data_IF_129132938557
#
_entry.id   IF_129132938557
#
_cell.length_a   1.000
_cell.length_b   1.000
_cell.length_c   1.000
_cell.angle_alpha   90.00
_cell.angle_beta   90.00
_cell.angle_gamma   90.00
#
_symmetry.space_group_name_H-M   'P 1'
#
loop_
_entity.id
_entity.type
_entity.pdbx_description
1 polymer ?
#
# COMPACT_ATOMS: atom_id res chain seq x y z
N UNK A 1 -27.48 43.06 -34.34
CA UNK A 1 -28.00 44.26 -34.61
C UNK A 1 -28.59 44.62 -33.18
N UNK A 2 -28.16 45.89 -33.13
CA UNK A 2 -29.09 46.77 -31.95
C UNK A 2 -29.40 46.50 -30.39
N UNK A 3 -28.09 46.34 -29.17
CA UNK A 3 -27.94 47.58 -28.63
C UNK A 3 -28.68 47.24 -27.53
N UNK A 4 -27.97 47.30 -25.83
CA UNK A 4 -28.20 48.11 -24.68
C UNK A 4 -28.09 46.96 -23.73
N UNK A 5 -26.95 47.69 -23.06
CA UNK A 5 -26.19 49.18 -22.78
C UNK A 5 -26.40 49.59 -21.20
N UNK A 6 -25.72 49.24 -20.13
CA UNK A 6 -25.97 50.30 -18.58
C UNK A 6 -24.74 49.62 -17.99
N UNK A 7 -23.30 49.87 -17.66
CA UNK A 7 -22.40 51.06 -17.05
C UNK A 7 -23.08 50.99 -15.64
N UNK A 8 -22.06 50.97 -15.03
CA UNK A 8 -21.23 51.62 -13.77
C UNK A 8 -22.08 51.91 -12.87
N UNK A 9 -21.08 52.04 -11.50
CA UNK A 9 -19.76 52.65 -11.07
C UNK A 9 -19.56 51.79 -9.48
N UNK A 10 -18.12 52.01 -9.48
CA UNK A 10 -17.30 51.90 -8.07
C UNK A 10 -17.33 52.98 -7.48
N UNK A 11 -17.22 52.81 -5.73
CA UNK A 11 -16.48 53.83 -4.82
C UNK A 11 -16.39 53.41 -3.52
N UNK A 12 -15.30 53.31 -3.36
CA UNK A 12 -14.75 53.05 -1.88
C UNK A 12 -14.61 54.33 -1.32
N UNK A 13 -13.85 54.53 0.28
CA UNK A 13 -14.41 54.96 1.56
C UNK A 13 -14.08 56.16 1.78
N UNK A 14 -14.76 56.57 2.95
CA UNK A 14 -14.39 57.52 3.91
C UNK A 14 -14.55 57.20 5.71
N UNK A 15 -14.09 57.47 6.48
CA UNK A 15 -13.98 58.04 8.16
C UNK A 15 -14.53 59.21 8.56
N UNK A 16 -14.83 59.32 9.38
CA UNK A 16 -14.86 60.40 10.54
C UNK A 16 -13.93 60.39 11.92
N UNK A 17 -13.29 61.47 11.96
CA UNK A 17 -12.49 61.81 13.21
C UNK A 17 -13.70 62.78 14.49
N UNK A 18 -13.38 62.68 15.63
CA UNK A 18 -13.50 63.62 16.50
C UNK A 18 -12.12 63.41 17.52
N UNK A 19 -11.36 64.80 17.73
CA UNK A 19 -10.19 65.00 18.71
C UNK A 19 -10.34 65.24 20.25
N UNK A 20 -10.18 65.49 21.35
CA UNK A 20 -9.86 66.14 22.30
C UNK A 20 -8.15 66.09 22.79
N UNK A 21 -7.88 67.52 22.96
CA UNK A 21 -6.71 68.09 23.79
C UNK A 21 -5.35 67.51 24.55
N UNK A 22 -4.54 68.06 24.71
CA UNK A 22 -3.18 67.79 25.90
C UNK A 22 -3.35 68.22 26.89
N UNK A 23 -2.84 67.84 27.65
CA UNK A 23 -1.88 68.43 28.56
C UNK A 23 -0.53 68.16 29.19
N UNK A 24 0.70 69.22 29.49
CA UNK A 24 1.77 68.70 29.29
C UNK A 24 2.21 67.97 30.64
N UNK A 25 3.36 67.56 31.24
CA UNK A 25 4.02 67.73 32.63
C UNK A 25 5.26 66.87 32.04
N UNK A 26 6.72 67.90 31.95
CA UNK A 26 7.76 67.75 32.58
C UNK A 26 8.76 66.06 32.64
N UNK A 27 9.83 66.33 32.05
CA UNK A 27 11.03 65.44 32.44
C UNK A 27 12.01 65.58 33.66
N UNK A 28 11.96 64.36 33.94
CA UNK A 28 12.96 63.99 35.36
C UNK A 28 14.25 63.13 34.76
N UNK A 29 15.32 63.17 35.12
CA UNK A 29 16.67 62.40 34.66
C UNK A 29 17.03 61.56 36.24
N UNK A 30 16.73 60.66 36.01
CA UNK A 30 17.44 59.60 36.47
C UNK A 30 18.79 58.48 36.26
N UNK A 31 19.94 58.94 36.98
CA UNK A 31 20.98 58.35 36.60
C UNK A 31 21.03 56.54 36.92
N UNK A 32 21.39 55.95 36.19
CA UNK A 32 21.66 54.78 36.66
C UNK A 32 22.87 54.13 36.25
N UNK A 33 23.69 53.90 37.95
CA UNK A 33 25.04 53.05 38.04
C UNK A 33 25.27 52.11 37.59
N UNK A 34 26.60 51.98 36.72
CA UNK A 34 26.89 50.86 36.18
C UNK A 34 27.28 49.98 37.14
N UNK A 35 26.33 48.59 37.65
CA UNK A 35 27.50 47.89 38.09
C UNK A 35 27.81 46.53 37.15
N UNK A 36 29.33 46.33 37.05
CA UNK A 36 29.64 45.33 36.01
C UNK A 36 29.69 43.98 36.57
N UNK A 37 29.03 43.17 36.51
CA UNK A 37 28.57 41.80 36.78
C UNK A 37 29.60 41.26 35.34
N UNK A 38 30.67 40.16 35.59
CA UNK A 38 31.15 39.91 34.80
C UNK A 38 30.37 38.36 35.04
N UNK A 39 29.77 38.23 33.65
CA UNK A 39 28.83 36.70 33.70
C UNK A 39 29.92 36.03 32.68
N UNK A 40 30.33 35.20 33.43
CA UNK A 40 31.50 33.89 32.55
C UNK A 40 30.13 32.90 31.66
N UNK A 41 30.55 33.40 30.24
CA UNK A 41 29.64 32.43 29.63
C UNK A 41 30.31 30.77 29.77
N UNK A 42 29.58 29.94 30.78
CA UNK A 42 29.83 28.90 30.74
C UNK A 42 28.97 27.64 29.62
N UNK A 43 30.01 28.02 28.09
CA UNK A 43 29.27 27.22 27.38
C UNK A 43 28.60 25.69 27.87
N UNK A 44 27.95 25.35 28.60
CA UNK A 44 27.71 23.87 28.67
C UNK A 44 27.47 23.37 27.11
N UNK A 45 28.46 22.59 26.83
CA UNK A 45 28.36 21.78 25.67
C UNK A 45 27.04 20.72 26.30
N UNK A 46 26.17 21.03 26.55
CA UNK A 46 25.24 19.98 26.27
C UNK A 46 25.08 18.89 25.22
N UNK A 47 25.49 17.79 25.74
CA UNK A 47 25.99 16.43 25.22
C UNK A 47 24.70 16.11 24.03
N UNK A 48 24.18 15.98 23.25
CA UNK A 48 23.27 15.85 22.84
C UNK A 48 22.96 14.64 23.06
N UNK A 49 21.90 14.25 24.08
CA UNK A 49 21.49 13.03 24.37
C UNK A 49 20.36 12.92 22.74
N UNK A 50 20.95 11.88 22.00
CA UNK A 50 20.32 11.15 21.27
C UNK A 50 18.62 10.91 21.32
N UNK A 51 18.18 11.79 20.87
CA UNK A 51 16.92 11.53 20.84
C UNK A 51 16.21 10.35 20.91
N UNK A 52 15.70 9.51 21.56
CA UNK A 52 14.72 8.33 21.19
C UNK A 52 14.19 7.96 20.08
N UNK A 53 14.56 7.13 19.21
CA UNK A 53 14.39 7.96 18.01
C UNK A 53 12.44 6.73 18.16
N UNK A 54 11.77 7.50 17.82
CA UNK A 54 10.11 7.31 17.57
C UNK A 54 9.83 6.28 16.66
N UNK A 55 8.69 5.23 17.69
CA UNK A 55 8.41 4.25 17.13
C UNK A 55 7.30 4.05 16.13
N UNK A 56 7.31 3.29 15.09
CA UNK A 56 6.35 2.65 14.03
C UNK A 56 6.33 1.68 14.01
N UNK A 57 4.80 1.13 14.36
CA UNK A 57 4.10 -0.62 14.48
C UNK A 57 4.06 -0.79 12.82
N UNK A 58 4.58 -1.60 12.58
CA UNK A 58 4.19 -2.47 10.96
C UNK A 58 3.49 -4.08 11.48
N UNK A 59 2.02 -3.68 10.77
CA UNK A 59 1.53 -5.07 10.84
C UNK A 59 1.07 -5.46 9.38
N UNK A 60 1.86 -6.50 8.87
CA UNK A 60 2.17 -7.21 7.79
C UNK A 60 1.37 -8.80 7.59
N UNK A 61 0.86 -9.62 6.80
CA UNK A 61 0.42 -10.27 6.27
C UNK A 61 0.06 -10.87 5.01
N UNK A 62 -0.29 -12.40 4.87
CA UNK A 62 -1.33 -12.40 3.62
C UNK A 62 -2.43 -11.50 3.41
N UNK A 63 -3.34 -11.62 2.50
CA UNK A 63 -4.80 -11.18 2.27
C UNK A 63 -5.64 -12.97 3.19
N UNK A 64 -6.30 -12.10 4.20
CA UNK A 64 -7.07 -13.18 5.08
C UNK A 64 -6.26 -13.67 6.42
N UNK A 65 -5.89 -12.58 6.69
CA UNK A 65 -4.77 -13.00 7.73
C UNK A 65 -5.29 -12.36 8.99
N UNK A 66 -6.27 -11.38 8.94
CA UNK A 66 -7.06 -10.71 9.97
C UNK A 66 -6.45 -9.05 10.41
N UNK A 67 -5.57 -8.97 9.21
CA UNK A 67 -4.52 -8.07 9.93
C UNK A 67 -5.49 -6.25 10.11
N UNK A 68 -6.42 -6.04 9.41
CA UNK A 68 -7.14 -4.79 9.40
C UNK A 68 -7.69 -5.04 10.92
N UNK A 69 -8.25 -6.08 11.36
CA UNK A 69 -8.80 -6.35 12.37
C UNK A 69 -7.82 -6.19 13.98
N UNK A 70 -6.59 -6.57 13.74
CA UNK A 70 -5.61 -6.37 14.51
C UNK A 70 -5.38 -5.20 14.77
N UNK A 71 -5.27 -4.33 13.50
CA UNK A 71 -4.49 -3.12 13.38
C UNK A 71 -5.39 -1.98 14.29
N UNK A 72 -7.18 -2.65 14.13
CA UNK A 72 -8.21 -1.63 14.71
C UNK A 72 -8.06 -1.66 16.36
N UNK A 73 -7.97 -2.73 16.68
CA UNK A 73 -7.71 -2.87 18.24
C UNK A 73 -6.72 -2.57 18.65
N UNK A 74 -5.48 -2.50 18.19
CA UNK A 74 -4.51 -2.06 18.41
C UNK A 74 -4.46 -0.39 18.92
N UNK A 75 -4.68 0.29 17.39
CA UNK A 75 -4.80 1.53 17.63
C UNK A 75 -5.60 2.15 18.64
N UNK A 76 -6.73 1.57 19.16
CA UNK A 76 -7.30 1.52 20.08
C UNK A 76 -7.18 2.00 21.33
N UNK A 77 -5.98 0.69 21.97
CA UNK A 77 -5.32 0.56 23.08
C UNK A 77 -4.09 1.70 23.05
N UNK A 78 -3.44 1.80 21.51
CA UNK A 78 -2.53 2.45 21.48
C UNK A 78 -2.48 4.40 21.52
N UNK A 79 -3.62 4.46 21.61
CA UNK A 79 -4.09 6.17 21.24
C UNK A 79 -3.40 6.32 19.64
N UNK A 80 -4.14 5.55 18.98
CA UNK A 80 -2.64 5.18 17.39
C UNK A 80 -3.79 5.72 16.23
N UNK A 81 -3.20 5.77 15.15
CA UNK A 81 -3.91 5.78 13.62
C UNK A 81 -3.04 5.08 12.96
N UNK A 82 -4.39 4.73 11.94
CA UNK A 82 -3.86 3.80 10.84
C UNK A 82 -3.47 4.30 9.52
N UNK A 83 -2.40 3.58 9.17
CA UNK A 83 -1.70 4.16 7.67
C UNK A 83 -1.81 2.63 7.16
N UNK A 84 -2.76 3.05 6.03
CA UNK A 84 -3.10 1.64 5.04
C UNK A 84 -1.79 1.71 3.97
N UNK A 85 -1.52 0.59 4.08
CA UNK A 85 -0.12 0.11 2.98
C UNK A 85 -1.21 -0.67 2.26
N UNK A 86 -2.18 -0.68 1.21
CA UNK A 86 -2.72 -1.44 0.26
C UNK A 86 -3.03 -0.79 -0.72
N UNK A 87 -2.46 -0.76 -2.18
CA UNK A 87 -3.25 -0.48 -3.71
C UNK A 87 -3.73 -0.07 -3.64
N UNK A 88 -4.95 -0.76 -3.61
CA UNK A 88 -6.08 -0.56 -3.63
C UNK A 88 -7.42 0.34 -2.94
N UNK A 89 -7.44 0.08 -1.57
CA UNK A 89 -7.53 1.01 -0.68
C UNK A 89 -7.70 2.01 -0.94
N UNK A 90 -6.38 2.59 -1.52
CA UNK A 90 -6.38 4.03 -1.67
C UNK A 90 -7.69 4.80 -2.69
N UNK A 91 -8.08 3.94 -3.30
CA UNK A 91 -9.33 4.35 -4.65
C UNK A 91 -10.72 4.28 -4.11
N UNK A 92 -11.02 5.58 -4.37
CA UNK A 92 -12.34 5.99 -3.45
C UNK A 92 -13.63 4.49 -4.38
N UNK A 93 -14.81 3.90 -3.91
CA UNK A 93 -15.44 3.22 -4.46
C UNK A 93 -15.05 1.64 -5.17
N UNK A 94 -14.12 1.84 -4.45
CA UNK A 94 -13.70 0.32 -4.55
C UNK A 94 -13.39 -0.34 -3.09
N UNK A 95 -14.54 -0.52 -2.01
CA UNK A 95 -14.99 -0.78 -1.21
C UNK A 95 -14.79 -2.16 -0.60
N UNK A 96 -15.31 -2.81 -1.47
CA UNK A 96 -15.76 -4.50 -1.12
C UNK A 96 -14.19 -5.31 -1.50
N UNK A 97 -14.02 -5.16 -2.70
CA UNK A 97 -12.87 -5.66 -3.44
C UNK A 97 -11.68 -5.69 -2.56
N UNK A 98 -11.62 -4.48 -1.91
CA UNK A 98 -10.20 -4.35 -1.60
C UNK A 98 -10.53 -4.44 0.14
N UNK A 99 -11.56 -5.42 0.59
CA UNK A 99 -11.91 -4.94 1.53
C UNK A 99 -11.67 -3.98 2.91
N UNK A 100 -11.66 -2.62 2.31
CA UNK A 100 -11.70 -1.60 2.84
C UNK A 100 -12.19 -1.47 4.41
N UNK A 101 -11.67 -1.00 5.47
CA UNK A 101 -12.53 -0.59 6.52
C UNK A 101 -13.70 0.16 6.55
N UNK A 102 -14.82 -0.68 7.40
CA UNK A 102 -16.00 0.00 6.91
C UNK A 102 -15.96 1.86 7.90
N UNK A 103 -17.16 2.50 7.15
CA UNK A 103 -17.12 3.96 7.83
C UNK A 103 -17.39 3.96 9.63
N UNK A 104 -17.84 2.93 10.12
CA UNK A 104 -17.93 2.85 11.28
C UNK A 104 -16.42 2.72 11.90
N UNK A 105 -15.76 1.22 11.62
CA UNK A 105 -14.27 1.37 12.03
C UNK A 105 -13.23 2.79 11.38
N UNK A 106 -13.80 3.57 10.33
CA UNK A 106 -12.95 4.69 10.32
C UNK A 106 -13.46 5.68 11.23
N UNK A 107 -14.43 5.84 11.91
CA UNK A 107 -15.11 6.98 12.72
C UNK A 107 -14.73 6.01 14.42
N UNK A 108 -14.50 5.26 14.55
CA UNK A 108 -13.34 4.78 15.72
C UNK A 108 -12.46 5.36 15.56
N UNK A 109 -11.13 4.72 14.81
CA UNK A 109 -10.06 5.13 14.58
C UNK A 109 -9.62 5.83 12.91
N UNK A 110 -8.95 6.98 13.13
CA UNK A 110 -8.86 7.89 11.87
C UNK A 110 -7.56 6.73 11.01
N UNK A 111 -7.74 6.58 9.68
CA UNK A 111 -7.44 5.86 8.75
C UNK A 111 -7.03 6.68 7.58
N UNK A 112 -5.28 6.56 7.32
CA UNK A 112 -4.71 7.89 6.69
C UNK A 112 -4.58 6.73 4.91
N UNK A 113 -4.60 7.24 3.99
CA UNK A 113 -4.59 6.43 2.81
C UNK A 113 -5.62 5.60 2.39
N UNK A 114 -6.71 5.85 2.84
CA UNK A 114 -7.92 5.66 2.44
C UNK A 114 -8.79 6.72 1.65
N UNK A 115 -9.49 6.19 0.09
CA UNK A 115 -10.25 6.98 -0.26
C UNK A 115 -9.21 8.58 -1.18
N UNK A 116 -8.19 7.77 -1.09
CA UNK A 116 -7.29 9.19 -1.26
C UNK A 116 -7.45 9.52 -3.34
N UNK A 117 -7.73 8.66 -3.73
CA UNK A 117 -7.65 8.73 -4.95
C UNK A 117 -8.85 8.42 -5.84
N UNK A 118 -8.85 9.08 -7.08
CA UNK A 118 -10.21 8.33 -8.18
C UNK A 118 -9.56 7.13 -9.01
N UNK A 119 -10.51 5.96 -9.24
CA UNK A 119 -10.17 4.84 -9.59
C UNK A 119 -9.46 5.30 -11.27
N UNK A 120 -9.35 6.35 -11.78
CA UNK A 120 -8.40 6.24 -13.14
C UNK A 120 -6.96 7.15 -12.75
N UNK A 121 -7.11 7.31 -11.38
CA UNK A 121 -5.72 7.67 -11.57
C UNK A 121 -4.45 6.72 -10.97
N UNK A 122 -3.26 7.22 -11.12
CA UNK A 122 -2.07 5.92 -10.74
C UNK A 122 -1.56 6.06 -9.61
N UNK A 123 -1.28 5.29 -8.78
CA UNK A 123 -0.87 5.51 -7.57
C UNK A 123 0.57 4.62 -7.45
N UNK A 124 2.19 5.18 -7.16
CA UNK A 124 3.05 4.64 -7.32
C UNK A 124 3.49 4.38 -6.17
N UNK A 125 4.79 3.42 -5.97
CA UNK A 125 4.81 2.83 -4.87
C UNK A 125 6.22 4.28 -4.28
N UNK A 126 6.43 5.14 -5.15
CA UNK A 126 7.48 5.98 -4.58
C UNK A 126 6.19 7.60 -3.60
N UNK A 127 5.14 7.26 -4.63
CA UNK A 127 3.97 8.45 -4.11
C UNK A 127 3.53 8.05 -2.86
N UNK A 128 2.95 6.54 -2.62
CA UNK A 128 2.71 5.84 -1.57
C UNK A 128 4.01 6.40 -0.59
N UNK A 129 5.37 6.11 -0.67
CA UNK A 129 6.34 6.23 0.29
C UNK A 129 6.28 7.67 0.43
N UNK A 130 6.09 8.52 0.03
CA UNK A 130 5.93 9.99 0.21
C UNK A 130 4.77 10.67 1.20
N UNK A 131 3.45 9.76 0.54
CA UNK A 131 2.09 10.14 1.49
C UNK A 131 2.30 9.30 3.07
N UNK A 132 2.92 8.42 2.83
CA UNK A 132 2.77 7.57 4.28
C UNK A 132 4.00 8.17 4.99
N UNK A 133 5.09 8.73 4.67
CA UNK A 133 6.13 9.29 5.39
C UNK A 133 5.51 10.18 6.15
N UNK A 134 4.74 10.90 5.37
CA UNK A 134 4.19 12.76 5.72
C UNK A 134 2.95 12.08 6.91
N UNK A 135 2.15 11.05 6.77
CA UNK A 135 1.08 10.88 7.60
C UNK A 135 1.90 10.23 9.11
N UNK A 136 2.94 9.14 8.72
CA UNK A 136 3.95 9.18 10.26
C UNK A 136 3.90 9.99 10.79
N UNK A 137 4.90 11.32 10.12
CA UNK A 137 5.02 12.75 10.90
C UNK A 137 3.59 13.50 11.48
N UNK A 138 2.77 13.53 10.69
CA UNK A 138 1.42 14.10 11.23
C UNK A 138 0.91 13.59 13.01
N UNK A 139 1.26 12.10 12.56
CA UNK A 139 0.72 11.37 13.81
C UNK A 139 1.32 11.01 14.68
N UNK A 140 2.50 11.70 14.50
CA UNK A 140 4.04 11.59 15.40
C UNK A 140 3.98 13.09 16.15
N UNK A 141 3.71 13.98 15.41
CA UNK A 141 3.71 15.87 15.92
C UNK A 141 2.53 15.54 16.76
N UNK A 142 1.12 14.92 17.07
CA UNK A 142 0.24 14.87 17.30
C UNK A 142 0.13 14.24 18.64
N UNK A 143 1.37 13.13 18.80
CA UNK A 143 1.30 12.62 20.02
C UNK A 143 0.71 11.52 19.92
N UNK A 144 0.32 10.59 18.56
CA UNK A 144 0.10 9.32 18.42
C UNK A 144 1.06 8.07 18.20
N UNK A 145 0.27 7.59 18.05
CA UNK A 145 1.01 5.98 17.69
C UNK A 145 0.72 5.73 16.25
N UNK A 146 1.64 5.91 15.18
CA UNK A 146 1.59 5.47 13.60
C UNK A 146 1.36 3.64 13.81
N UNK A 147 0.63 3.09 13.02
CA UNK A 147 0.23 1.81 13.03
C UNK A 147 -0.24 1.54 11.22
N UNK A 148 1.34 1.10 10.71
CA UNK A 148 1.03 0.66 9.16
C UNK A 148 0.14 -0.50 8.92
N UNK A 149 -0.42 -0.86 8.60
CA UNK A 149 -0.78 -2.34 7.90
C UNK A 149 -1.46 -2.08 6.58
N UNK A 150 -1.05 -3.41 5.98
CA UNK A 150 -1.20 -3.85 5.04
C UNK A 150 -0.57 -4.73 4.11
N UNK A 151 -0.74 -5.37 2.98
CA UNK A 151 0.14 -5.78 2.27
C UNK A 151 1.53 -6.13 1.71
N UNK A 152 2.26 -4.57 2.08
CA UNK A 152 3.72 -4.09 1.56
C UNK A 152 4.07 -3.65 2.12
N UNK A 153 5.53 -4.25 2.47
CA UNK A 153 6.49 -3.18 3.71
C UNK A 153 7.30 -2.22 3.29
N UNK A 154 6.80 -1.75 2.05
CA UNK A 154 7.53 -0.59 1.11
C UNK A 154 8.13 0.54 1.50
N UNK A 155 7.22 0.76 2.62
CA UNK A 155 7.37 2.28 3.72
C UNK A 155 8.92 1.74 4.26
N UNK A 156 9.56 0.56 4.38
CA UNK A 156 10.51 0.65 5.61
C UNK A 156 11.82 0.84 4.34
N UNK A 157 11.54 0.26 3.59
CA UNK A 157 12.84 0.18 2.44
C UNK A 157 13.60 1.39 1.70
N UNK A 158 12.49 2.79 1.59
CA UNK A 158 13.03 4.00 1.02
C UNK A 158 12.70 4.09 -0.60
N UNK A 159 12.32 5.47 -0.73
CA UNK A 159 12.06 5.38 -2.11
C UNK A 159 12.04 5.13 -3.05
N UNK A 160 11.66 4.35 -3.83
CA UNK A 160 12.63 4.21 -5.47
C UNK A 160 13.22 5.54 -6.03
N UNK A 161 14.50 5.20 -6.98
CA UNK A 161 14.85 5.97 -7.41
C UNK A 161 14.41 5.81 -9.01
N UNK A 162 13.57 4.93 -9.68
CA UNK A 162 13.15 5.03 -10.79
C UNK A 162 12.22 6.13 -11.33
N UNK A 163 13.01 6.93 -12.55
CA UNK A 163 12.32 7.76 -13.27
C UNK A 163 10.64 7.41 -13.74
N UNK A 164 9.95 8.05 -13.34
CA UNK A 164 8.35 8.21 -13.97
C UNK A 164 8.01 8.55 -15.38
N UNK A 165 7.79 7.98 -16.24
CA UNK A 165 7.43 8.18 -17.63
C UNK A 165 6.50 9.77 -17.89
N UNK A 166 6.61 10.08 -18.78
CA UNK A 166 6.13 11.52 -19.21
C UNK A 166 4.64 11.10 -20.11
N UNK A 167 3.62 11.75 -20.43
CA UNK A 167 2.59 11.18 -20.70
C UNK A 167 2.83 10.92 -22.36
N UNK A 168 3.56 11.83 -22.91
CA UNK A 168 4.19 11.49 -24.50
C UNK A 168 4.97 10.59 -24.48
N UNK A 169 5.93 9.60 -23.27
CA UNK A 169 6.79 8.63 -23.75
C UNK A 169 6.00 7.65 -23.34
N UNK A 170 5.40 7.87 -22.83
CA UNK A 170 4.32 6.39 -22.13
C UNK A 170 3.09 6.11 -23.12
N UNK A 171 2.80 7.55 -24.04
CA UNK A 171 1.96 6.75 -25.18
C UNK A 171 2.96 6.49 -26.72
N UNK A 172 4.07 7.02 -26.72
CA UNK A 172 5.06 6.90 -28.16
C UNK A 172 5.52 5.19 -27.64
N UNK A 173 5.52 4.97 -26.31
CA UNK A 173 6.16 3.12 -25.83
C UNK A 173 5.08 2.03 -25.97
N UNK A 174 3.57 2.92 -25.61
CA UNK A 174 2.49 2.31 -25.82
C UNK A 174 2.17 1.75 -27.58
N UNK A 175 2.49 2.75 -28.34
CA UNK A 175 2.08 2.75 -29.67
C UNK A 175 3.55 2.19 -30.06
N UNK A 176 4.39 2.04 -29.97
CA UNK A 176 5.50 1.21 -30.68
C UNK A 176 5.11 -0.58 -30.13
N UNK A 177 4.87 -0.15 -28.91
CA UNK A 177 4.70 -2.25 -28.54
C UNK A 177 2.98 -2.82 -28.90
N UNK A 178 2.04 -1.74 -29.46
CA UNK A 178 1.04 -1.94 -29.81
C UNK A 178 0.67 -3.45 -30.58
N UNK A 179 1.18 -3.01 -31.50
CA UNK A 179 0.87 -3.90 -32.82
C UNK A 179 1.74 -5.41 -32.40
N UNK A 180 2.97 -5.79 -31.79
CA UNK A 180 3.60 -6.79 -31.06
C UNK A 180 2.67 -7.35 -29.98
N UNK A 181 2.10 -6.42 -29.52
CA UNK A 181 0.77 -6.91 -28.37
C UNK A 181 -0.52 -7.72 -29.01
N UNK A 182 -0.78 -6.93 -29.46
CA UNK A 182 -1.96 -7.64 -31.01
C UNK A 182 -1.88 -8.74 -31.36
N UNK A 183 -0.82 -8.82 -32.03
CA UNK A 183 -0.30 -10.05 -32.95
C UNK A 183 0.08 -11.18 -32.09
N UNK A 184 0.53 -11.01 -30.84
CA UNK A 184 0.86 -11.71 -29.57
C UNK A 184 2.43 -12.46 -29.44
N UNK A 185 3.09 -11.23 -30.33
CA UNK A 185 4.46 -11.40 -30.85
C UNK A 185 5.47 -11.24 -29.80
N UNK A 186 5.40 -11.99 -28.84
CA UNK A 186 6.28 -11.82 -27.46
C UNK A 186 8.18 -11.66 -27.74
N UNK A 187 8.46 -12.76 -28.24
CA UNK A 187 9.43 -12.74 -29.05
C UNK A 187 10.16 -11.61 -29.25
N UNK A 188 9.60 -11.01 -30.56
CA UNK A 188 10.09 -9.91 -31.27
C UNK A 188 9.67 -8.64 -30.19
N UNK A 189 8.87 -8.43 -29.08
CA UNK A 189 8.69 -7.39 -28.27
C UNK A 189 9.97 -7.38 -27.27
N UNK A 190 10.44 -8.67 -26.69
CA UNK A 190 11.57 -8.83 -25.85
C UNK A 190 12.50 -8.69 -26.88
N UNK A 191 12.87 -8.59 -27.97
CA UNK A 191 14.24 -8.50 -28.60
C UNK A 191 14.56 -6.50 -29.08
N UNK A 192 13.65 -5.83 -29.04
CA UNK A 192 12.79 -4.40 -29.36
C UNK A 192 13.95 -4.37 -28.38
N UNK A 193 13.00 -4.46 -27.04
CA UNK A 193 13.43 -3.92 -25.76
C UNK A 193 15.06 -4.63 -25.16
N UNK A 194 15.86 -5.42 -25.52
CA UNK A 194 17.49 -5.40 -24.89
C UNK A 194 17.77 -4.81 -26.20
N UNK A 195 17.14 -4.60 -27.55
CA UNK A 195 18.20 -3.61 -28.56
C UNK A 195 18.05 -2.23 -28.10
N UNK A 196 16.70 -1.77 -27.09
CA UNK A 196 16.63 -0.45 -26.72
C UNK A 196 17.86 -0.28 -25.59
N UNK A 197 18.39 -1.18 -24.69
CA UNK A 197 19.24 -1.59 -23.81
C UNK A 197 18.92 -2.25 -22.50
N UNK A 198 18.18 -3.06 -22.17
CA UNK A 198 17.37 -4.13 -21.62
C UNK A 198 18.08 -5.46 -21.56
N UNK A 199 19.28 -6.36 -21.42
CA UNK A 199 19.07 -7.42 -21.48
C UNK A 199 18.49 -8.32 -20.88
N UNK A 200 18.21 -7.86 -19.53
CA UNK A 200 17.24 -8.42 -18.57
C UNK A 200 15.95 -9.05 -19.47
N UNK A 201 15.62 -8.12 -20.20
CA UNK A 201 13.85 -8.22 -20.82
C UNK A 201 13.86 -9.71 -21.39
N UNK A 202 15.05 -10.36 -21.61
CA UNK A 202 15.61 -11.45 -21.96
C UNK A 202 14.72 -12.90 -20.86
N UNK A 203 14.63 -12.53 -19.40
CA UNK A 203 14.22 -12.98 -18.68
C UNK A 203 12.92 -12.96 -17.81
N UNK A 204 12.48 -12.25 -18.62
CA UNK A 204 11.12 -11.67 -17.90
C UNK A 204 10.04 -13.09 -18.63
N UNK A 205 9.07 -13.29 -17.44
CA UNK A 205 8.10 -14.34 -17.49
C UNK A 205 7.50 -13.86 -18.99
N UNK A 206 7.24 -15.20 -19.82
CA UNK A 206 6.37 -15.09 -20.96
C UNK A 206 5.12 -14.17 -21.14
N UNK A 207 4.85 -13.33 -21.56
CA UNK A 207 3.93 -12.07 -21.85
C UNK A 207 3.05 -10.93 -20.96
N UNK A 208 4.95 -11.04 -19.85
CA UNK A 208 4.73 -9.91 -19.21
C UNK A 208 4.57 -8.74 -19.74
N UNK A 209 4.07 -8.27 -20.58
CA UNK A 209 3.81 -6.69 -21.34
C UNK A 209 4.48 -5.77 -20.09
N UNK A 210 3.02 -5.86 -19.11
CA UNK A 210 3.51 -5.21 -18.14
C UNK A 210 5.13 -4.60 -18.09
N UNK A 211 5.87 -5.47 -17.68
CA UNK A 211 7.07 -5.18 -16.98
C UNK A 211 8.16 -4.56 -18.69
N UNK A 212 8.14 -5.59 -19.57
CA UNK A 212 8.44 -5.36 -20.47
C UNK A 212 8.45 -3.69 -21.25
N UNK A 213 6.87 -3.71 -21.23
CA UNK A 213 6.71 -1.72 -21.68
C UNK A 213 7.38 -0.57 -20.49
N UNK A 214 7.21 -1.29 -19.02
CA UNK A 214 8.09 -0.59 -18.13
C UNK A 214 9.37 -0.55 -17.93
N UNK A 215 9.86 -1.24 -18.80
CA UNK A 215 11.51 -1.05 -19.39
C UNK A 215 11.78 -0.22 -20.27
N UNK A 216 11.14 -0.29 -21.25
CA UNK A 216 11.53 0.59 -22.64
C UNK A 216 11.23 1.80 -21.93
N UNK A 217 9.99 2.10 -21.29
CA UNK A 217 9.46 3.33 -20.97
C UNK A 217 10.88 4.21 -19.96
N UNK A 218 11.26 3.14 -19.34
CA UNK A 218 12.44 3.89 -18.22
C UNK A 218 13.77 3.85 -19.17
N UNK A 219 14.09 3.41 -20.09
CA UNK A 219 15.01 3.34 -21.28
C UNK A 219 14.82 4.88 -21.93
N UNK A 220 13.77 5.16 -22.64
CA UNK A 220 12.96 6.10 -22.92
C UNK A 220 13.35 7.54 -22.18
N UNK A 221 13.11 7.50 -20.89
CA UNK A 221 12.92 8.21 -19.54
C UNK A 221 14.77 8.63 -19.67
N UNK A 222 15.25 8.02 -19.49
CA UNK A 222 16.50 7.94 -18.60
C UNK A 222 17.91 7.90 -20.09
N UNK A 223 17.52 6.89 -20.79
CA UNK A 223 19.13 6.57 -21.21
C UNK A 223 19.21 5.48 -20.66
N UNK A 224 18.92 5.03 -19.43
CA UNK A 224 19.50 3.46 -18.76
C UNK A 224 18.35 2.76 -18.47
N UNK A 225 18.83 1.34 -18.50
CA UNK A 225 18.01 0.46 -18.43
C UNK A 225 17.84 0.20 -16.35
N UNK A 226 16.16 -0.32 -16.01
CA UNK A 226 16.04 -0.14 -14.90
C UNK A 226 17.00 -0.80 -13.74
N UNK A 227 18.01 -1.44 -14.56
CA UNK A 227 19.23 -2.37 -13.78
C UNK A 227 20.00 -1.26 -13.21
N UNK A 228 20.13 -0.02 -13.75
CA UNK A 228 20.74 1.11 -13.35
C UNK A 228 20.51 2.13 -12.66
N UNK A 229 19.36 1.70 -11.82
CA UNK A 229 18.70 2.22 -10.44
C UNK A 229 19.09 1.54 -9.68
N UNK A 230 19.27 1.86 -8.58
CA UNK A 230 18.79 1.64 -7.16
C UNK A 230 17.95 1.71 -6.43
N UNK A 231 17.52 0.02 -6.39
CA UNK A 231 16.13 0.01 -5.27
C UNK A 231 16.77 -0.53 -3.92
N UNK A 232 16.03 0.48 -3.57
CA UNK A 232 15.86 0.70 -1.78
C UNK A 232 15.91 -0.39 -1.11
N UNK A 233 15.48 -1.61 -1.22
CA UNK A 233 15.14 -2.55 -0.87
C UNK A 233 16.24 -3.43 -0.81
N UNK A 234 16.69 -3.33 -2.31
CA UNK A 234 18.08 -4.51 -1.97
C UNK A 234 19.30 -4.04 -1.15
N UNK A 235 19.90 -3.00 -0.96
CA UNK A 235 20.10 -2.21 -0.29
C UNK A 235 20.37 -2.25 1.14
N UNK A 236 19.08 -2.42 1.57
CA UNK A 236 18.41 -2.43 3.01
C UNK A 236 18.55 -3.78 2.99
N UNK A 237 18.43 -4.74 2.41
CA UNK A 237 18.33 -6.54 2.53
C UNK A 237 20.06 -6.51 2.83
N UNK A 238 21.12 -5.87 2.25
CA UNK A 238 22.00 -6.52 2.02
C UNK A 238 22.92 -6.15 3.51
N UNK A 239 22.52 -4.72 3.68
CA UNK A 239 23.04 -3.93 5.53
C UNK A 239 22.38 -5.16 6.49
N UNK A 240 20.78 -6.02 6.60
CA UNK A 240 20.24 -6.50 7.63
C UNK A 240 21.65 -7.95 7.30
N UNK A 241 21.64 -8.67 5.91
CA UNK A 241 22.64 -9.77 5.81
C UNK A 241 24.09 -9.32 6.92
N UNK A 242 24.57 -8.14 6.26
CA UNK A 242 26.00 -7.86 7.02
C UNK A 242 26.07 -8.14 8.37
N UNK A 243 24.76 -7.28 8.79
CA UNK A 243 24.51 -7.24 10.25
C UNK A 243 24.51 -8.47 11.67
N UNK A 244 23.99 -9.20 10.58
CA UNK A 244 24.01 -10.75 11.28
C UNK A 244 25.11 -11.75 10.89
N UNK A 245 25.84 -11.79 10.06
CA UNK A 245 27.01 -11.84 10.28
C UNK A 245 28.11 -11.85 10.62
N UNK A 246 28.14 -10.21 10.81
CA UNK A 246 29.03 -9.32 11.89
C UNK A 246 28.78 -9.90 13.39
N UNK A 247 27.77 -10.65 14.13
CA UNK A 247 27.15 -11.29 15.19
C UNK A 247 27.98 -12.73 15.47
N UNK A 248 28.76 -13.23 14.62
CA UNK A 248 29.57 -14.65 14.20
C UNK A 248 30.70 -14.76 13.91
N UNK A 249 31.63 -13.98 13.67
CA UNK A 249 32.66 -14.56 13.16
C UNK A 249 33.78 -13.12 13.91
N UNK A 250 34.72 -13.05 15.32
CA UNK A 250 35.93 -12.63 14.60
C UNK A 250 37.24 -13.24 15.03
N UNK A 251 37.83 -12.79 13.07
CA UNK A 251 39.07 -12.63 13.15
C UNK A 251 39.31 -11.60 11.78
N UNK A 252 40.16 -10.92 12.13
CA UNK A 252 40.43 -9.20 11.39
C UNK A 252 41.31 -10.25 9.98
N UNK A 253 41.52 -9.97 9.21
CA UNK A 253 42.30 -10.32 8.28
C UNK A 253 41.81 -8.76 7.04
N UNK A 254 42.69 -7.71 6.61
CA UNK A 254 42.49 -6.66 6.43
C UNK A 254 42.31 -6.79 4.43
N UNK A 255 41.50 -6.74 4.12
CA UNK A 255 41.60 -5.66 2.46
C UNK A 255 40.41 -4.66 1.84
N UNK A 256 40.10 -3.47 1.91
CA UNK A 256 39.24 -2.43 1.61
C UNK A 256 37.61 -2.87 2.30
N UNK A 257 37.11 -2.37 3.12
CA UNK A 257 36.21 -1.83 3.54
C UNK A 257 35.88 -1.02 2.88
N UNK A 258 35.60 -0.87 2.13
CA UNK A 258 34.30 0.74 1.79
C UNK A 258 33.18 0.65 2.53
N UNK A 259 33.34 1.37 3.60
CA UNK A 259 32.09 2.22 4.57
C UNK A 259 31.26 2.07 4.36
N UNK A 260 30.17 1.13 3.98
CA UNK A 260 29.11 1.31 3.57
C UNK A 260 27.71 1.69 4.90
N UNK A 261 28.35 3.18 4.99
CA UNK A 261 27.71 3.64 5.69
C UNK A 261 25.98 3.23 6.23
N UNK A 262 25.57 2.53 7.28
CA UNK A 262 24.25 2.00 7.00
C UNK A 262 23.44 3.34 6.87
N UNK A 263 22.74 3.11 6.28
CA UNK A 263 21.23 3.95 6.40
C UNK A 263 20.33 4.26 7.89
N UNK A 264 21.12 4.87 9.20
CA UNK A 264 20.00 5.16 10.02
C UNK A 264 18.64 5.67 9.48
N UNK A 265 17.93 4.51 10.00
CA UNK A 265 16.27 4.23 9.63
C UNK A 265 15.91 5.54 10.81
N UNK A 266 15.07 6.20 10.48
CA UNK A 266 14.79 7.74 11.22
C UNK A 266 13.63 7.53 12.09
N UNK A 267 12.86 6.23 12.42
CA UNK A 267 12.10 5.89 13.25
C UNK A 267 12.75 3.90 13.66
N UNK A 268 12.38 4.04 14.35
CA UNK A 268 12.30 2.69 15.19
C UNK A 268 11.01 1.93 15.00
N UNK A 269 11.49 0.80 13.91
CA UNK A 269 9.86 0.22 13.40
C UNK A 269 9.88 -1.36 14.13
N UNK A 270 8.83 -1.11 14.49
CA UNK A 270 8.10 -2.58 15.38
C UNK A 270 7.98 -3.53 13.91
N UNK A 271 8.18 -3.95 13.32
CA UNK A 271 7.62 -5.08 12.71
C UNK A 271 6.85 -6.24 13.00
N UNK A 272 5.55 -6.46 12.84
CA UNK A 272 5.05 -8.18 13.12
C UNK A 272 4.54 -8.13 11.59
N UNK A 273 4.96 -9.64 11.37
CA UNK A 273 3.92 -10.42 10.47
C UNK A 273 3.14 -11.75 10.69
N UNK A 274 1.68 -11.50 10.50
CA UNK A 274 0.85 -12.12 10.90
C UNK A 274 0.80 -13.39 10.13
N UNK A 275 0.73 -14.20 10.10
CA UNK A 275 -0.09 -15.72 9.33
C UNK A 275 -0.61 -16.51 9.93
N UNK A 276 -1.30 -17.72 9.31
CA UNK A 276 -1.60 -18.88 9.84
C UNK A 276 -1.18 -20.33 9.30
N UNK A 277 -1.30 -20.82 9.20
CA UNK A 277 -1.20 -22.29 8.43
C UNK A 277 -1.96 -22.56 7.20
N UNK A 278 -1.18 -22.40 6.09
CA UNK A 278 -1.03 -22.36 4.54
C UNK A 278 -2.87 -22.45 4.16
N UNK A 279 -3.52 -23.79 5.08
CA UNK A 279 -4.85 -24.71 4.32
C UNK A 279 -6.00 -23.38 4.58
N UNK A 280 -6.04 -23.22 6.08
CA UNK A 280 -6.52 -22.08 7.04
C UNK A 280 -7.09 -20.63 6.43
N UNK A 281 -5.44 -20.52 6.25
CA UNK A 281 -5.78 -19.46 4.92
C UNK A 281 -5.82 -19.03 3.81
N UNK A 282 -6.09 -20.77 3.34
CA UNK A 282 -6.85 -20.50 1.81
C UNK A 282 -8.13 -20.46 2.37
N UNK A 283 -8.38 -21.46 3.16
CA UNK A 283 -10.52 -21.54 3.51
C UNK A 283 -10.55 -20.09 3.93
N UNK A 284 -10.10 -19.29 4.34
CA UNK A 284 -10.00 -18.04 4.62
C UNK A 284 -10.76 -16.66 3.90
N UNK A 285 -9.16 -16.75 2.37
CA UNK A 285 -9.47 -16.61 1.63
C UNK A 285 -10.12 -17.27 0.30
N UNK A 286 -10.90 -18.22 0.05
CA UNK A 286 -12.08 -18.97 -0.17
C UNK A 286 -13.73 -18.29 0.18
N UNK A 287 -13.43 -18.15 1.49
CA UNK A 287 -14.98 -17.72 2.42
C UNK A 287 -14.90 -16.23 1.43
N UNK A 288 -13.96 -15.76 1.77
CA UNK A 288 -13.87 -14.00 1.55
C UNK A 288 -14.20 -13.51 0.19
N UNK A 289 -13.69 -14.49 -0.82
CA UNK A 289 -13.94 -14.45 -1.83
C UNK A 289 -15.37 -14.65 -2.57
N UNK A 290 -16.18 -15.51 -1.93
CA UNK A 290 -17.83 -15.90 -1.85
C UNK A 290 -18.57 -14.79 -1.08
N UNK A 291 -17.90 -14.35 0.12
CA UNK A 291 -18.58 -13.24 0.56
C UNK A 291 -18.78 -11.72 -0.44
N UNK A 292 -17.36 -11.32 -1.31
CA UNK A 292 -17.51 -10.23 -2.13
C UNK A 292 -18.42 -10.31 -3.03
N UNK A 293 -18.35 -11.93 -3.68
CA UNK A 293 -19.28 -11.99 -4.93
C UNK A 293 -20.64 -11.91 -4.36
N UNK A 294 -21.41 -12.34 -3.22
CA UNK A 294 -22.63 -12.47 -2.33
C UNK A 294 -23.16 -10.84 -2.43
N UNK A 295 -24.63 -11.28 -3.06
CA UNK A 295 -25.01 -9.96 -2.49
C UNK A 295 -25.37 -9.26 -3.68
N UNK A 296 -26.11 -7.90 -4.67
CA UNK A 296 -26.81 -7.20 -5.34
C UNK A 296 -25.77 -6.26 -5.36
N UNK A 297 -25.49 -5.92 -4.02
CA UNK A 297 -24.01 -4.73 -4.00
C UNK A 297 -22.76 -5.01 -3.87
N UNK A 298 -22.41 -5.89 -4.08
CA UNK A 298 -20.99 -6.87 -3.94
C UNK A 298 -20.32 -6.32 -4.93
N UNK A 299 -19.02 -7.02 -5.16
CA UNK A 299 -17.94 -6.22 -5.87
C UNK A 299 -18.18 -6.71 -7.52
N UNK A 300 -19.29 -7.10 -7.79
CA UNK A 300 -19.88 -7.04 -9.03
C UNK A 300 -20.23 -5.59 -9.54
N UNK A 301 -20.99 -5.22 -8.41
CA UNK A 301 -21.36 -3.58 -8.57
C UNK A 301 -19.90 -2.65 -8.83
N UNK A 302 -18.75 -2.98 -7.88
CA UNK A 302 -17.99 -1.90 -8.22
C UNK A 302 -17.40 -2.19 -9.91
N UNK A 303 -17.03 -3.29 -9.83
CA UNK A 303 -16.82 -3.27 -11.25
C UNK A 303 -17.83 -3.14 -12.99
N UNK A 304 -19.20 -3.50 -12.30
CA UNK A 304 -19.59 -2.28 -13.47
C UNK A 304 -19.84 -0.97 -13.05
N UNK A 305 -19.68 -0.04 -12.04
CA UNK A 305 -19.21 1.21 -12.35
C UNK A 305 -18.13 1.27 -12.65
N UNK A 306 -16.83 0.61 -12.51
CA UNK A 306 -15.75 1.14 -13.16
C UNK A 306 -15.69 1.12 -14.56
N UNK A 307 -16.35 -0.14 -14.83
CA UNK A 307 -16.79 -0.09 -16.49
C UNK A 307 -17.59 0.78 -17.26
N UNK A 308 -18.36 1.51 -16.39
CA UNK A 308 -19.46 2.30 -16.79
C UNK A 308 -18.83 4.02 -16.94
N UNK A 309 -17.97 3.81 -15.55
CA UNK A 309 -16.58 5.17 -15.79
C UNK A 309 -15.62 5.56 -16.90
N UNK A 310 -15.80 4.08 -17.94
CA UNK A 310 -14.86 3.90 -19.11
C UNK A 310 -13.75 3.46 -18.92
N UNK A 311 -13.96 2.82 -17.68
CA UNK A 311 -12.62 2.24 -17.46
C UNK A 311 -12.20 0.40 -17.97
N UNK A 312 -11.36 0.38 -18.87
CA UNK A 312 -11.02 -1.18 -18.94
C UNK A 312 -10.16 -1.77 -18.16
N UNK A 313 -11.11 -3.61 -18.50
CA UNK A 313 -10.33 -4.19 -17.43
C UNK A 313 -8.23 -4.42 -17.82
N UNK A 314 -7.73 -4.48 -16.48
CA UNK A 314 -6.12 -3.86 -16.86
C UNK A 314 -5.75 -2.94 -17.28
N UNK A 315 -6.43 -2.14 -17.68
CA UNK A 315 -5.67 -0.32 -17.80
C UNK A 315 -4.49 0.34 -17.16
N UNK A 316 -4.79 -0.03 -15.86
CA UNK A 316 -4.24 0.99 -14.67
C UNK A 316 -4.16 0.31 -13.73
N UNK A 317 -3.90 0.34 -12.13
CA UNK A 317 -3.70 -0.67 -11.20
C UNK A 317 -4.71 -0.22 -10.54
N UNK A 318 -6.16 0.28 -10.46
CA UNK A 318 -7.05 -0.34 -9.52
C UNK A 318 -7.94 -1.34 -10.49
N UNK A 319 -7.97 -1.40 -12.15
CA UNK A 319 -7.96 -2.48 -12.82
C UNK A 319 -7.86 -3.48 -12.95
N UNK A 320 -6.33 -3.66 -12.03
CA UNK A 320 -5.76 -5.12 -12.47
C UNK A 320 -5.72 -5.32 -11.22
N UNK A 321 -6.31 -4.77 -10.16
CA UNK A 321 -6.36 -5.64 -9.01
C UNK A 321 -7.31 -7.09 -9.01
N UNK A 322 -6.55 -7.66 -8.38
CA UNK A 322 -7.35 -8.87 -7.54
C UNK A 322 -8.90 -8.64 -7.15
N UNK A 323 -9.86 -9.15 -8.15
CA UNK A 323 -11.62 -9.36 -7.71
C UNK A 323 -12.09 -8.59 -8.60
N UNK A 324 -11.39 -7.25 -8.89
CA UNK A 324 -11.72 -6.12 -9.63
C UNK A 324 -11.19 -6.26 -11.35
N UNK A 325 -10.52 -6.81 -11.41
CA UNK A 325 -10.12 -7.77 -12.70
C UNK A 325 -10.93 -8.51 -13.57
N UNK A 326 -10.74 -9.60 -12.44
CA UNK A 326 -11.65 -10.73 -12.84
C UNK A 326 -13.20 -10.40 -13.59
N UNK A 327 -14.12 -9.44 -12.11
CA UNK A 327 -15.47 -8.91 -11.94
C UNK A 327 -15.30 -8.29 -13.41
N UNK A 328 -14.37 -7.28 -13.56
CA UNK A 328 -14.60 -6.95 -15.07
C UNK A 328 -14.73 -7.33 -16.43
N UNK A 329 -13.72 -8.54 -16.65
CA UNK A 329 -13.60 -9.60 -17.05
C UNK A 329 -15.30 -9.90 -17.32
N UNK A 330 -15.59 -10.76 -16.26
CA UNK A 330 -16.64 -11.64 -16.59
C UNK A 330 -17.93 -10.53 -16.60
N UNK A 331 -18.24 -9.25 -16.18
CA UNK A 331 -19.20 -7.89 -16.86
C UNK A 331 -19.19 -7.76 -17.66
N UNK A 332 -18.53 -7.60 -18.89
CA UNK A 332 -17.95 -7.70 -20.11
C UNK A 332 -18.46 -8.75 -20.91
N UNK A 333 -18.30 -10.04 -20.84
CA UNK A 333 -18.65 -10.81 -21.32
C UNK A 333 -20.02 -11.34 -21.04
N UNK A 334 -20.34 -10.69 -19.96
CA UNK A 334 -22.01 -10.86 -19.37
C UNK A 334 -22.50 -9.92 -20.46
N UNK A 335 -22.26 -8.78 -21.26
CA UNK A 335 -22.45 -7.76 -21.44
C UNK A 335 -22.85 -8.33 -22.83
N UNK A 336 -21.99 -9.24 -23.70
CA UNK A 336 -21.60 -9.49 -24.93
C UNK A 336 -22.76 -10.06 -25.52
N UNK A 337 -22.95 -11.28 -24.51
CA UNK A 337 -23.94 -12.46 -24.46
C UNK A 337 -25.20 -11.93 -23.88
N UNK A 338 -25.42 -10.63 -23.21
CA UNK A 338 -26.98 -10.19 -23.15
C UNK A 338 -27.11 -11.02 -21.76
N UNK A 339 -26.56 -11.65 -20.77
CA UNK A 339 -26.20 -12.44 -19.63
C UNK A 339 -25.64 -13.46 -19.46
N UNK A 340 -25.44 -14.39 -18.32
CA UNK A 340 -24.80 -14.99 -17.69
C UNK A 340 -25.16 -16.71 -17.65
N UNK A 341 -24.40 -17.48 -17.79
CA UNK A 341 -24.97 -18.96 -16.89
C UNK A 341 -23.96 -19.28 -15.64
N UNK A 342 -24.82 -20.07 -14.72
CA UNK A 342 -24.20 -20.79 -13.78
C UNK A 342 -22.71 -20.98 -13.53
N UNK A 343 -22.50 -21.43 -15.05
CA UNK A 343 -21.30 -22.54 -15.70
C UNK A 343 -20.36 -21.37 -15.59
N UNK A 344 -20.79 -20.46 -15.96
CA UNK A 344 -19.84 -19.04 -16.34
C UNK A 344 -19.36 -18.00 -14.78
N UNK A 345 -20.19 -17.98 -14.12
CA UNK A 345 -20.13 -17.56 -12.57
C UNK A 345 -19.34 -18.53 -11.78
N UNK A 346 -19.53 -19.63 -12.10
CA UNK A 346 -18.56 -20.72 -10.99
C UNK A 346 -16.86 -20.47 -11.51
N UNK A 347 -16.90 -20.29 -12.68
CA UNK A 347 -15.99 -19.61 -13.54
C UNK A 347 -15.15 -18.86 -12.95
N UNK A 348 -15.59 -17.60 -12.88
CA UNK A 348 -15.57 -16.15 -12.29
C UNK A 348 -14.90 -16.62 -10.58
N UNK A 349 -15.82 -17.29 -9.95
CA UNK A 349 -15.38 -17.63 -8.64
C UNK A 349 -13.95 -18.36 -8.68
N UNK A 350 -14.01 -19.87 -9.31
CA UNK A 350 -12.74 -20.23 -9.41
C UNK A 350 -11.51 -19.70 -9.83
N UNK A 351 -11.77 -18.58 -10.67
CA UNK A 351 -10.41 -17.96 -10.62
C UNK A 351 -9.88 -17.07 -10.09
N UNK A 352 -10.77 -16.25 -9.18
CA UNK A 352 -10.98 -15.02 -8.15
C UNK A 352 -10.15 -15.70 -7.11
N UNK A 353 -11.06 -16.88 -6.69
CA UNK A 353 -10.02 -17.44 -5.52
C UNK A 353 -9.08 -18.23 -5.99
N UNK A 354 -8.47 -18.89 -7.18
CA UNK A 354 -7.37 -19.26 -7.60
C UNK A 354 -6.19 -17.95 -7.12
N UNK A 355 -6.36 -16.77 -7.76
CA UNK A 355 -5.77 -15.26 -8.06
C UNK A 355 -5.18 -15.21 -6.90
N UNK A 356 -6.31 -15.12 -5.57
CA UNK A 356 -6.27 -14.03 -4.31
C UNK A 356 -5.36 -15.42 -3.71
N UNK A 357 -5.30 -16.76 -3.59
CA UNK A 357 -4.57 -17.86 -3.18
C UNK A 357 -3.24 -17.48 -3.59
N UNK A 358 -3.02 -17.24 -4.80
CA UNK A 358 -1.31 -17.09 -5.79
C UNK A 358 -0.48 -16.06 -4.87
N UNK A 359 -1.42 -14.53 -5.00
CA UNK A 359 -1.25 -13.42 -4.58
C UNK A 359 -0.67 -13.57 -2.89
N UNK A 360 -1.47 -14.41 -1.63
CA UNK A 360 -0.97 -14.74 -0.76
C UNK A 360 -0.06 -15.65 -0.44
N UNK A 361 0.23 -16.54 -1.45
CA UNK A 361 1.41 -17.42 -1.98
C UNK A 361 2.54 -16.06 -2.03
N UNK A 362 2.25 -15.53 -2.87
CA UNK A 362 3.69 -14.59 -3.05
C UNK A 362 3.90 -13.45 -2.24
N UNK A 363 3.05 -13.14 -1.57
CA UNK A 363 3.13 -12.38 0.01
C UNK A 363 4.74 -13.44 0.60
N UNK A 364 3.62 -14.61 1.26
CA UNK A 364 4.48 -15.09 1.85
C UNK A 364 5.85 -15.50 1.53
N UNK A 365 5.73 -15.76 0.24
CA UNK A 365 7.59 -16.32 0.02
C UNK A 365 8.09 -15.11 -0.44
N UNK A 366 7.91 -13.84 -0.67
CA UNK A 366 7.99 -12.59 -0.01
C UNK A 366 9.09 -11.78 1.36
N UNK A 367 7.95 -12.24 2.04
CA UNK A 367 8.30 -11.88 3.65
C UNK A 367 9.49 -12.66 4.24
N UNK A 368 9.57 -13.92 3.49
CA UNK A 368 10.09 -14.89 4.64
C UNK A 368 11.75 -14.67 4.29
N UNK A 369 12.07 -13.66 3.97
CA UNK A 369 13.57 -13.65 3.60
C UNK A 369 13.61 -12.33 4.67
N UNK A 370 12.75 -11.50 5.06
CA UNK A 370 12.51 -10.68 5.89
C UNK A 370 12.72 -10.70 7.35
N UNK A 371 14.47 -10.39 7.61
CA UNK A 371 15.23 -10.56 9.14
C UNK A 371 14.10 -9.55 9.82
N UNK A 372 13.79 -8.10 9.28
CA UNK A 372 13.36 -7.27 10.69
C UNK A 372 11.74 -7.75 10.83
N UNK A 373 11.04 -8.75 10.33
CA UNK A 373 9.65 -9.09 10.82
C UNK A 373 9.75 -10.04 11.67
N UNK A 374 9.05 -9.87 12.77
CA UNK A 374 8.76 -10.71 13.64
C UNK A 374 7.13 -11.32 13.50
N UNK A 375 8.08 -13.10 13.54
CA UNK A 375 6.10 -13.79 12.83
C UNK A 375 5.53 -14.31 14.01
N UNK A 376 4.11 -13.81 13.80
CA UNK A 376 2.82 -13.85 14.76
C UNK A 376 1.64 -15.20 13.84
N UNK A 377 1.65 -16.02 15.43
CA UNK A 377 0.97 -16.90 14.60
C UNK A 377 -0.97 -16.50 14.66
N UNK A 378 -1.43 -16.22 13.67
CA UNK A 378 -3.18 -15.82 13.23
C UNK A 378 -3.96 -16.64 13.76
N UNK A 379 -4.07 -17.90 14.06
CA UNK A 379 -5.13 -18.87 14.52
C UNK A 379 -4.84 -18.71 16.17
N UNK A 380 -4.22 -17.88 17.04
CA UNK A 380 -4.54 -17.40 18.34
C UNK A 380 -5.11 -16.51 18.86
N UNK A 381 -5.90 -16.76 19.84
CA UNK A 381 -6.91 -15.81 20.43
C UNK A 381 -5.96 -14.29 19.70
N UNK A 382 -7.16 -13.65 19.76
CA UNK A 382 -6.72 -11.68 18.88
C UNK A 382 -6.18 -11.21 20.32
N UNK A 383 -7.16 -11.33 21.41
CA UNK A 383 -6.25 -10.43 22.43
C UNK A 383 -4.66 -11.00 22.97
N UNK A 384 -4.35 -12.12 23.11
CA UNK A 384 -3.58 -12.67 22.94
C UNK A 384 -1.96 -11.93 22.28
N UNK A 385 -2.44 -11.82 20.66
CA UNK A 385 -1.88 -11.15 19.97
C UNK A 385 -1.54 -9.66 20.55
N UNK A 386 -3.00 -9.06 20.68
CA UNK A 386 -2.63 -7.59 21.09
C UNK A 386 -2.39 -7.27 21.95
N UNK A 387 -2.40 -8.12 23.17
CA UNK A 387 -1.23 -7.79 24.34
C UNK A 387 0.33 -8.31 24.21
N UNK A 388 0.71 -8.44 23.60
CA UNK A 388 2.41 -9.08 23.04
C UNK A 388 2.51 -8.17 22.02
N UNK A 389 2.06 -7.57 21.38
CA UNK A 389 2.17 -6.42 20.18
C UNK A 389 2.35 -5.15 21.27
N UNK A 390 1.44 -4.70 22.02
CA UNK A 390 0.91 -3.63 23.52
C UNK A 390 2.63 -3.49 24.33
N UNK A 391 2.43 -4.83 24.95
CA UNK A 391 3.99 -5.17 25.58
C UNK A 391 4.97 -4.70 24.50
N UNK A 392 5.26 -5.10 23.78
CA UNK A 392 6.55 -5.32 23.00
C UNK A 392 6.93 -3.34 22.48
N UNK A 393 5.63 -2.66 22.22
CA UNK A 393 5.84 -1.25 21.86
C UNK A 393 6.04 -0.45 23.21
N UNK A 394 5.68 -1.04 24.29
CA UNK A 394 6.15 -0.66 25.75
C UNK A 394 7.23 -0.48 26.09
N UNK A 395 7.86 -2.01 25.29
CA UNK A 395 9.03 -2.05 26.04
C UNK A 395 10.34 -1.54 25.36
N UNK A 396 11.36 -1.28 26.60
CA UNK A 396 12.39 -0.26 26.07
C UNK A 396 13.81 -1.24 25.85
N UNK A 397 13.16 -2.54 25.95
CA UNK A 397 14.55 -3.83 25.54
C UNK A 397 15.17 -3.55 23.94
N UNK A 398 15.81 -3.55 23.59
CA UNK A 398 16.24 -3.84 22.38
C UNK A 398 16.20 -5.00 21.46
N UNK A 399 15.87 -6.20 21.92
CA UNK A 399 15.52 -7.64 21.74
C UNK A 399 14.05 -7.91 22.03
N UNK A 400 13.43 -7.91 21.02
CA UNK A 400 12.18 -8.31 20.85
C UNK A 400 12.38 -9.96 20.70
N UNK A 401 11.79 -10.58 21.58
CA UNK A 401 11.54 -12.18 21.52
C UNK A 401 10.17 -12.58 21.24
N UNK A 402 9.43 -13.12 20.39
CA UNK A 402 8.60 -13.89 19.90
C UNK A 402 8.73 -15.27 21.22
N UNK A 403 7.12 -14.47 22.03
CA UNK A 403 6.82 -16.39 22.65
C UNK A 403 6.93 -17.57 21.78
N UNK A 404 7.31 -18.50 22.03
CA UNK A 404 6.72 -20.12 21.41
C UNK A 404 5.51 -20.27 21.10
N UNK A 405 4.87 -19.99 22.15
CA UNK A 405 3.38 -20.39 22.23
C UNK A 405 2.78 -19.47 20.53
N UNK A 406 2.85 -18.11 20.63
CA UNK A 406 3.25 -17.04 19.74
C UNK A 406 3.44 -17.37 18.12
N UNK A 407 4.40 -18.12 18.19
CA UNK A 407 5.36 -17.71 16.90
C UNK A 407 5.19 -18.21 16.00
N UNK A 408 5.04 -18.22 14.67
CA UNK A 408 4.58 -18.61 13.46
C UNK A 408 6.11 -19.21 12.35
N UNK A 409 5.88 -20.19 12.48
CA UNK A 409 7.19 -21.18 11.66
C UNK A 409 6.49 -19.87 10.36
N UNK A 410 8.24 -19.76 9.72
CA UNK A 410 8.47 -19.25 8.21
C UNK A 410 8.36 -20.06 7.45
N UNK A 411 8.37 -21.92 7.23
CA UNK A 411 8.50 -22.88 6.73
C UNK A 411 7.26 -23.99 7.27
N UNK A 412 7.03 -24.73 5.86
CA UNK A 412 6.27 -25.88 5.54
C UNK A 412 7.04 -27.00 6.99
N UNK A 413 6.52 -27.19 7.97
CA UNK A 413 7.43 -27.80 8.92
C UNK A 413 7.10 -29.48 8.98
N UNK A 414 6.32 -30.07 7.84
CA UNK A 414 5.84 -31.36 7.62
C UNK A 414 5.71 -31.78 6.30
N UNK A 415 6.14 -33.07 6.04
CA UNK A 415 5.56 -33.87 4.96
C UNK A 415 4.17 -34.07 4.70
N UNK A 416 3.72 -33.74 5.92
CA UNK A 416 1.73 -33.94 6.40
C UNK A 416 1.33 -32.69 5.70
N UNK A 417 1.62 -31.36 6.51
CA UNK A 417 1.07 -30.29 5.53
C UNK A 417 1.60 -29.58 4.48
N UNK A 418 2.65 -30.64 3.59
CA UNK A 418 2.60 -30.50 2.49
C UNK A 418 1.48 -31.37 1.47
N UNK A 419 1.25 -32.24 2.03
CA UNK A 419 0.36 -33.68 1.68
C UNK A 419 -0.91 -32.91 1.87
N UNK A 420 -1.88 -32.28 2.65
CA UNK A 420 -2.66 -31.60 2.75
C UNK A 420 -3.19 -30.60 1.77
N UNK A 421 -1.60 -29.41 1.41
CA UNK A 421 -2.06 -28.75 0.43
C UNK A 421 -2.03 -28.97 -0.72
N UNK A 422 -1.42 -30.36 -1.28
CA UNK A 422 -1.27 -30.83 -2.49
C UNK A 422 -2.62 -31.53 -2.80
N UNK A 423 -3.28 -31.63 -1.53
CA UNK A 423 -4.72 -32.17 -1.97
C UNK A 423 -5.72 -31.17 -1.60
N UNK A 424 -5.38 -30.02 -1.54
CA UNK A 424 -6.35 -29.00 -0.95
C UNK A 424 -7.44 -28.35 -2.76
N UNK A 425 -8.55 -28.81 -1.54
CA UNK A 425 -9.91 -28.08 -2.95
C UNK A 425 -10.95 -26.87 -1.78
N UNK A 426 -11.14 -26.18 -3.41
CA UNK A 426 -11.76 -25.48 -1.92
C UNK A 426 -13.00 -25.70 -1.78
N UNK A 427 -14.24 -25.15 -0.90
CA UNK A 427 -14.64 -25.68 -0.01
C UNK A 427 -15.69 -24.62 0.16
N UNK A 428 -16.73 -24.35 -0.80
CA UNK A 428 -17.58 -22.74 -0.49
C UNK A 428 -18.72 -23.43 0.07
N UNK A 429 -18.69 -21.94 0.55
CA UNK A 429 -20.02 -22.10 1.77
C UNK A 429 -21.62 -21.33 1.01
N UNK A 430 -21.31 -20.40 0.29
CA UNK A 430 -22.41 -19.72 -0.33
C UNK A 430 -22.80 -20.00 -0.91
N UNK A 431 -22.22 -20.61 -2.23
CA UNK A 431 -22.53 -21.42 -3.88
C UNK A 431 -21.70 -22.49 -3.58
N UNK A 432 -22.82 -23.77 -3.34
CA UNK A 432 -22.45 -25.49 -3.37
C UNK A 432 -22.86 -25.72 -4.54
N UNK A 433 -24.02 -25.22 -5.15
CA UNK A 433 -25.33 -25.77 -5.89
C UNK A 433 -24.96 -24.77 -6.87
N UNK A 434 -25.60 -25.52 -8.28
CA UNK A 434 -25.76 -24.31 -9.17
C UNK A 434 -27.06 -23.27 -9.21
N UNK A 435 -28.08 -23.62 -8.34
CA UNK A 435 -29.10 -22.06 -8.10
C UNK A 435 -28.87 -21.43 -7.39
N UNK A 436 -27.92 -21.38 -6.20
CA UNK A 436 -27.09 -20.30 -5.32
C UNK A 436 -26.45 -19.48 -5.79
N UNK A 437 -26.54 -19.37 -7.11
CA UNK A 437 -26.13 -17.97 -7.45
C UNK A 437 -26.90 -17.46 -8.87
N UNK A 438 -28.50 -17.86 -8.63
CA UNK A 438 -29.78 -17.50 -9.29
C UNK A 438 -30.22 -15.90 -8.91
N UNK A 439 -29.87 -15.37 -8.22
CA UNK A 439 -30.52 -14.18 -7.37
C UNK A 439 -29.07 -12.84 -8.15
N UNK A 440 -27.73 -13.24 -8.03
CA UNK A 440 -26.67 -13.20 -9.08
C UNK A 440 -26.39 -12.65 -10.33
N UNK A 441 -27.37 -13.70 -11.22
CA UNK A 441 -27.36 -14.04 -12.40
C UNK A 441 -28.75 -13.47 -13.10
N UNK A 442 -30.17 -13.29 -12.10
CA UNK A 442 -30.94 -12.18 -12.16
C UNK A 442 -30.34 -10.87 -12.13
N UNK A 443 -29.45 -10.09 -11.57
CA UNK A 443 -28.92 -8.80 -11.43
C UNK A 443 -28.24 -8.72 -12.49
N UNK A 444 -27.37 -9.69 -13.14
CA UNK A 444 -26.99 -9.12 -14.36
C UNK A 444 -27.95 -8.99 -15.40
N UNK A 445 -28.91 -10.12 -15.63
CA UNK A 445 -29.88 -9.35 -17.06
C UNK A 445 -30.59 -8.59 -16.74
N UNK A 446 -30.78 -7.94 -15.25
CA UNK A 446 -31.30 -6.83 -15.29
C UNK A 446 -30.72 -5.75 -15.51
N UNK A 447 -29.62 -5.83 -15.34
CA UNK A 447 -27.99 -4.47 -15.37
C UNK A 447 -27.62 -4.86 -16.40
N UNK A 448 -26.46 -6.18 -16.88
CA UNK A 448 -25.94 -6.05 -17.99
C UNK A 448 -27.11 -6.35 -19.22
N UNK A 449 -27.91 -6.56 -19.39
CA UNK A 449 -28.81 -6.72 -20.68
C UNK A 449 -29.30 -5.86 -21.57
N UNK A 450 -28.94 -5.87 -22.96
CA UNK A 450 -29.04 -4.76 -23.57
C UNK A 450 -30.71 -4.49 -23.24
N UNK A 451 -31.08 -2.75 -23.12
CA UNK A 451 -32.26 -2.13 -23.05
C UNK A 451 -32.10 -2.64 -24.35
N UNK A 452 -32.81 -3.21 -25.13
CA UNK A 452 -33.71 -3.44 -26.74
C UNK A 452 -34.56 -1.88 -26.64
N UNK A 453 -34.43 -0.51 -26.27
CA UNK A 453 -35.59 -0.33 -26.06
C UNK A 453 -34.91 1.41 -26.41
N UNK A 454 -34.40 1.64 -27.89
CA UNK A 454 -33.85 2.65 -28.39
C UNK A 454 -34.64 3.01 -30.02
#
# INVERSE_FOLDING_TARGET
MIISSSCVRAFCPRLPSSSKKRALRTAALVTFTIRRRRLSTACSVSATKSKEKEKVIVVSGPTGAGKSRLALELAKRLNGEIISADSVQVYRGLDIGSAKPSPGDRQEVPHHLVDILHPSEDYSVGKFYEDARQATRSILDSGRVPIVTGGTGLLIYGKPDVPKASPDIASEVYSELADLQNNEDWEAAVQLVVKAGDPKAQFLPANDWYRLRRSLEIIKSSGSPPSAFQVPYDSFRKQCDSSIVDRHDINPSTDVVEEVKSKELDYDFICFFLSSKRVDLYRSIDCRCEDMLSGSDGILSEARWLLDSGLLPNSNSATRAIGYRQAMEYILMCRQQGGSSPREFFNLLSEFQKASRNFAKRQLTWFRNESIYHWLDASKPLETVLNFIYDAYHDKSENLVVPESLRMKKELSSRREESELKGYRTQNRHFVRREDCSDILDWIRRTQGLNSES
#
